data_IF_685920205257
#
_entry.id   IF_685920205257
#
_cell.length_a   1.000
_cell.length_b   1.000
_cell.length_c   1.000
_cell.angle_alpha   90.00
_cell.angle_beta   90.00
_cell.angle_gamma   90.00
#
_symmetry.space_group_name_H-M   'P 1'
#
loop_
_entity.id
_entity.type
_entity.pdbx_description
1 polymer ?
#
# COMPACT_ATOMS: atom_id res chain seq x y z
N UNK A 1 -14.49 -4.48 -6.02
CA UNK A 1 -16.09 -3.84 -6.48
C UNK A 1 -15.44 -3.48 -7.21
N UNK A 2 -16.69 -2.87 -8.27
CA UNK A 2 -16.95 -1.92 -9.99
C UNK A 2 -16.96 -1.09 -9.36
N UNK A 3 -15.88 -0.69 -10.67
CA UNK A 3 -15.82 1.31 -10.56
C UNK A 3 -17.07 1.77 -10.29
N UNK A 4 -18.37 1.49 -10.72
CA UNK A 4 -19.99 1.93 -10.58
C UNK A 4 -19.53 2.53 -9.25
N UNK A 5 -19.28 1.99 -7.83
CA UNK A 5 -19.06 1.92 -6.59
C UNK A 5 -17.90 2.31 -5.86
N UNK A 6 -16.73 2.10 -6.13
CA UNK A 6 -15.61 2.10 -5.94
C UNK A 6 -15.34 3.77 -5.78
N UNK A 7 -14.88 4.65 -4.93
CA UNK A 7 -14.37 6.30 -4.73
C UNK A 7 -13.38 5.74 -4.96
N UNK A 8 -12.23 6.67 -5.61
CA UNK A 8 -11.34 7.01 -6.14
C UNK A 8 -10.11 6.61 -5.23
N UNK A 9 -10.38 7.16 -4.36
CA UNK A 9 -9.26 7.23 -3.01
C UNK A 9 -9.15 5.73 -2.63
N UNK A 10 -10.41 5.15 -2.41
CA UNK A 10 -10.28 3.73 -1.87
C UNK A 10 -9.89 2.95 -2.97
N UNK A 11 -9.85 3.10 -4.13
CA UNK A 11 -9.68 2.08 -5.31
C UNK A 11 -7.95 2.22 -5.72
N UNK A 12 -7.82 3.90 -4.97
CA UNK A 12 -6.08 3.79 -5.71
C UNK A 12 -5.42 3.21 -4.53
N UNK A 13 -5.85 3.09 -3.27
CA UNK A 13 -4.93 2.21 -2.43
C UNK A 13 -5.07 0.86 -2.41
N UNK A 14 -5.84 0.82 -3.49
CA UNK A 14 -5.96 -1.27 -3.66
C UNK A 14 -5.17 -1.28 -5.03
N UNK A 15 -4.90 -0.25 -5.74
CA UNK A 15 -4.44 -0.24 -7.50
C UNK A 15 -2.61 -1.10 -7.15
N UNK A 16 -2.52 -1.95 -8.21
CA UNK A 16 -1.55 -2.29 -8.62
C UNK A 16 -0.30 -1.02 -8.50
N UNK A 17 -0.35 -0.28 -9.02
CA UNK A 17 0.60 0.89 -8.79
C UNK A 17 0.98 1.52 -7.04
N UNK A 18 0.11 1.17 -5.89
CA UNK A 18 -0.01 1.17 -4.92
C UNK A 18 0.53 -0.09 -4.49
N UNK A 19 0.11 -0.94 -4.60
CA UNK A 19 0.83 -1.98 -4.17
C UNK A 19 2.34 -2.74 -4.37
N UNK A 20 3.09 -2.06 -5.53
CA UNK A 20 4.41 -2.13 -5.75
C UNK A 20 5.12 -1.08 -5.25
N UNK A 21 4.50 0.37 -5.28
CA UNK A 21 5.12 1.28 -4.86
C UNK A 21 5.49 0.78 -2.78
N UNK A 22 3.83 0.37 -2.23
CA UNK A 22 4.69 0.17 -0.50
C UNK A 22 5.48 -1.55 -0.64
N UNK A 23 5.50 -2.19 -1.50
CA UNK A 23 6.32 -2.90 -1.57
C UNK A 23 7.87 -2.28 -1.29
N UNK A 24 8.14 -1.86 -2.86
CA UNK A 24 9.33 -0.50 -2.97
C UNK A 24 9.95 -0.18 -1.64
N UNK A 25 8.55 0.26 -0.91
CA UNK A 25 9.12 1.32 -0.19
C UNK A 25 9.65 0.30 1.05
N UNK A 26 8.77 -0.78 1.45
CA UNK A 26 9.39 -1.94 2.31
C UNK A 26 10.64 -2.66 2.39
N UNK A 27 10.94 -2.24 0.88
CA UNK A 27 12.07 -3.43 0.57
C UNK A 27 13.24 -2.34 0.51
N UNK A 28 13.03 -1.17 0.68
CA UNK A 28 14.16 0.23 0.49
C UNK A 28 14.46 0.13 2.24
N UNK A 29 13.38 0.44 2.91
CA UNK A 29 13.53 0.11 5.00
C UNK A 29 14.09 -1.10 5.11
N UNK A 30 13.49 -2.31 4.73
CA UNK A 30 14.59 -3.58 4.70
C UNK A 30 16.17 -3.23 4.44
N UNK A 31 16.84 -2.43 3.53
CA UNK A 31 18.21 -2.10 3.13
C UNK A 31 18.85 -1.34 4.15
N UNK A 32 17.44 0.17 4.37
CA UNK A 32 18.13 1.02 5.12
C UNK A 32 18.28 0.42 6.70
N UNK A 33 17.68 -0.69 7.03
CA UNK A 33 18.11 -1.43 8.48
C UNK A 33 19.64 -1.89 8.31
N UNK A 34 19.75 -2.64 7.60
CA UNK A 34 20.69 -3.29 7.33
C UNK A 34 22.18 -3.01 7.05
N UNK A 35 21.75 -1.24 6.63
CA UNK A 35 22.66 -0.09 6.87
C UNK A 35 22.97 0.43 8.22
N UNK A 36 21.97 0.56 8.69
CA UNK A 36 22.09 0.92 10.12
C UNK A 36 22.89 -0.36 11.09
N UNK A 37 23.08 -1.49 10.99
CA UNK A 37 23.29 -2.72 11.18
C UNK A 37 24.52 -2.53 10.94
N UNK A 38 25.12 -2.04 9.81
CA UNK A 38 26.33 -2.05 9.26
C UNK A 38 26.51 -3.28 8.60
N UNK A 39 26.01 -4.15 7.83
CA UNK A 39 25.82 -5.20 6.90
C UNK A 39 25.59 -4.99 5.19
N UNK A 40 25.45 -3.10 4.98
CA UNK A 40 25.37 -2.92 3.61
C UNK A 40 25.86 -1.64 3.91
N UNK A 41 26.80 -1.09 2.60
CA UNK A 41 27.28 0.12 2.58
C UNK A 41 26.46 1.32 2.25
N UNK A 42 26.74 2.25 3.10
CA UNK A 42 25.35 3.50 2.65
C UNK A 42 25.79 3.93 1.19
N UNK A 43 26.86 3.82 0.17
CA UNK A 43 26.64 4.21 -0.85
C UNK A 43 25.54 3.06 -1.52
N UNK A 44 25.82 1.94 -1.26
CA UNK A 44 24.54 0.78 -2.11
C UNK A 44 23.38 1.34 -1.75
N UNK A 45 22.79 2.07 -0.44
CA UNK A 45 21.76 2.65 -0.53
C UNK A 45 21.37 3.57 -0.89
N UNK A 46 22.13 4.22 -1.20
CA UNK A 46 22.29 5.30 -2.08
C UNK A 46 21.90 5.01 -3.46
N UNK A 47 22.36 4.48 -4.39
CA UNK A 47 22.41 3.74 -5.65
C UNK A 47 21.08 3.10 -6.01
N UNK A 48 20.66 2.49 -4.58
CA UNK A 48 19.50 1.72 -4.40
C UNK A 48 18.02 2.83 -4.95
N UNK A 49 18.09 3.84 -3.38
CA UNK A 49 17.25 4.68 -3.84
C UNK A 49 17.06 5.40 -4.84
N UNK A 50 18.42 6.26 -6.02
CA UNK A 50 18.23 6.85 -7.14
C UNK A 50 17.83 5.63 -7.89
N UNK A 51 18.07 4.62 -8.64
CA UNK A 51 17.64 3.82 -9.48
C UNK A 51 16.45 2.90 -8.44
N UNK A 52 15.80 3.30 -7.49
CA UNK A 52 14.36 2.54 -7.28
C UNK A 52 13.12 2.76 -8.23
N UNK A 53 12.59 2.36 -8.94
CA UNK A 53 11.96 2.64 -9.77
C UNK A 53 10.78 1.02 -10.47
N UNK A 54 10.34 1.05 -10.79
CA UNK A 54 9.05 -0.39 -11.49
C UNK A 54 8.41 0.52 -12.74
N UNK A 55 8.18 -0.91 -13.17
CA UNK A 55 7.09 -0.83 -14.35
C UNK A 55 6.32 -1.75 -14.39
N UNK A 56 5.15 -0.95 -14.77
CA UNK A 56 3.56 -2.39 -14.20
C UNK A 56 3.85 -3.09 -14.91
N UNK A 57 4.14 -2.50 -16.73
CA UNK A 57 3.76 -3.75 -17.72
C UNK A 57 5.06 -4.61 -17.57
N UNK A 58 6.22 -4.19 -17.30
CA UNK A 58 7.12 -5.18 -17.80
C UNK A 58 7.43 -5.91 -16.40
N UNK A 59 6.68 -5.49 -14.99
CA UNK A 59 6.63 -6.47 -13.78
C UNK A 59 5.49 -7.82 -14.33
N UNK A 60 4.36 -7.41 -15.16
CA UNK A 60 3.12 -8.35 -15.67
C UNK A 60 3.60 -9.43 -16.63
N UNK A 61 4.83 -8.63 -17.73
CA UNK A 61 5.48 -9.33 -18.36
C UNK A 61 6.47 -10.75 -17.61
N UNK A 62 7.28 -10.32 -16.78
CA UNK A 62 7.87 -10.89 -15.98
C UNK A 62 7.77 -12.02 -15.26
N UNK A 63 6.31 -11.53 -14.56
CA UNK A 63 5.05 -12.26 -13.78
C UNK A 63 4.89 -13.18 -14.62
N UNK A 64 4.25 -13.58 -16.04
CA UNK A 64 3.89 -14.55 -16.95
C UNK A 64 5.03 -15.49 -17.56
N UNK A 65 6.20 -14.64 -17.29
CA UNK A 65 7.19 -16.00 -17.23
C UNK A 65 8.06 -16.56 -15.81
N UNK A 66 7.98 -16.30 -14.76
CA UNK A 66 7.93 -16.43 -13.42
C UNK A 66 7.09 -17.49 -12.50
N UNK A 67 5.78 -16.99 -12.87
CA UNK A 67 4.44 -17.53 -12.55
C UNK A 67 4.35 -17.10 -10.87
N UNK A 68 4.91 -15.82 -10.57
CA UNK A 68 5.91 -15.34 -9.08
C UNK A 68 5.40 -13.69 -9.01
N UNK A 69 4.99 -13.22 -8.69
CA UNK A 69 4.31 -11.89 -8.36
C UNK A 69 5.80 -11.14 -7.84
N UNK A 70 5.99 -11.43 -6.82
CA UNK A 70 7.17 -10.86 -5.78
C UNK A 70 8.50 -10.92 -6.59
N UNK A 71 8.96 -12.09 -6.91
CA UNK A 71 9.88 -12.46 -7.99
C UNK A 71 10.04 -11.35 -9.26
N UNK A 72 8.90 -11.73 -9.76
CA UNK A 72 8.94 -10.12 -11.25
C UNK A 72 9.26 -8.97 -10.49
N UNK A 73 8.31 -8.46 -9.87
CA UNK A 73 8.70 -7.16 -8.95
C UNK A 73 9.91 -6.70 -8.91
N UNK A 74 10.39 -7.83 -7.63
CA UNK A 74 12.55 -7.45 -7.46
C UNK A 74 13.16 -7.70 -8.56
N UNK A 75 13.10 -8.32 -9.58
CA UNK A 75 13.65 -8.66 -10.87
C UNK A 75 13.54 -7.40 -11.55
N UNK A 76 12.54 -6.83 -11.61
CA UNK A 76 12.23 -5.39 -12.54
C UNK A 76 12.80 -4.34 -11.38
N UNK A 77 12.71 -4.27 -10.36
CA UNK A 77 13.62 -2.97 -9.34
C UNK A 77 14.96 -3.43 -9.79
N UNK A 78 15.36 -4.25 -9.84
CA UNK A 78 17.32 -4.84 -9.57
C UNK A 78 17.74 -4.43 -11.65
N UNK A 79 16.79 -4.39 -12.19
CA UNK A 79 16.43 -4.17 -13.58
C UNK A 79 16.95 -2.50 -13.50
N UNK A 80 16.73 -1.23 -13.17
CA UNK A 80 16.61 -0.38 -12.73
C UNK A 80 18.17 0.06 -12.23
N UNK A 81 17.93 -0.54 -10.73
CA UNK A 81 18.96 -0.63 -10.22
C UNK A 81 20.49 -0.65 -10.00
N UNK A 82 20.87 -1.75 -11.22
CA UNK A 82 21.92 -2.30 -11.37
C UNK A 82 22.64 -3.46 -9.65
N UNK A 83 24.19 -2.80 -10.26
CA UNK A 83 24.67 -4.06 -9.06
C UNK A 83 24.31 -3.83 -7.71
N UNK A 84 23.68 -2.56 -6.85
CA UNK A 84 23.41 -2.69 -5.61
C UNK A 84 21.84 -3.16 -5.45
N UNK A 85 21.23 -3.52 -6.36
CA UNK A 85 19.75 -4.21 -6.49
C UNK A 85 19.96 -5.89 -6.06
N UNK A 86 21.29 -6.37 -5.51
CA UNK A 86 21.67 -7.25 -4.67
C UNK A 86 21.36 -8.09 -3.23
N UNK A 87 21.00 -6.60 -2.92
CA UNK A 87 20.45 -6.40 -1.83
C UNK A 87 18.97 -6.18 -1.41
N UNK A 88 18.11 -6.26 -2.53
CA UNK A 88 16.67 -5.99 -2.27
C UNK A 88 16.50 -7.18 -2.38
N UNK A 89 15.67 -7.54 -1.39
CA UNK A 89 14.69 -8.95 -0.68
C UNK A 89 15.87 -9.86 -0.44
N UNK A 90 16.98 -9.53 0.50
CA UNK A 90 17.69 -10.72 0.55
C UNK A 90 17.52 -10.71 2.26
N UNK A 91 17.14 -12.13 2.46
CA UNK A 91 16.95 -12.35 3.83
C UNK A 91 15.40 -12.37 4.32
N UNK A 92 14.79 -11.51 3.30
CA UNK A 92 12.94 -11.68 3.34
C UNK A 92 12.48 -12.76 2.38
N UNK A 93 11.55 -13.40 2.98
CA UNK A 93 10.20 -14.10 2.23
C UNK A 93 9.66 -13.28 1.25
N UNK A 94 8.87 -13.55 0.75
CA UNK A 94 7.40 -12.82 0.11
C UNK A 94 6.29 -12.25 1.04
N UNK A 95 6.24 -12.82 1.98
CA UNK A 95 5.12 -12.39 3.52
C UNK A 95 5.73 -11.09 4.14
N UNK A 96 7.22 -11.80 3.99
CA UNK A 96 7.46 -10.08 4.92
C UNK A 96 7.30 -8.97 4.35
N UNK A 97 7.16 -8.97 2.71
CA UNK A 97 7.06 -7.31 1.94
C UNK A 97 5.18 -7.92 1.66
N UNK A 98 4.64 -8.62 1.31
CA UNK A 98 3.21 -8.72 0.79
C UNK A 98 2.47 -8.85 2.41
N UNK A 99 2.52 -9.04 3.51
CA UNK A 99 1.71 -9.29 4.38
C UNK A 99 1.94 -7.72 5.27
N UNK A 100 3.02 -6.96 5.16
CA UNK A 100 3.37 -5.70 5.72
C UNK A 100 2.64 -4.51 4.79
N UNK A 101 2.96 -4.77 3.22
CA UNK A 101 2.32 -3.98 2.74
C UNK A 101 1.09 -4.39 2.70
N UNK A 102 0.28 -5.36 2.85
CA UNK A 102 -1.33 -5.29 2.79
C UNK A 102 -1.87 -4.63 4.14
N UNK A 103 -1.26 -5.00 5.37
CA UNK A 103 -1.21 -4.27 6.36
C UNK A 103 -1.05 -2.70 6.78
N UNK A 104 -0.33 -1.73 5.69
CA UNK A 104 0.09 -0.55 5.53
C UNK A 104 -1.56 -0.20 4.66
N UNK A 105 -1.94 -0.89 3.77
CA UNK A 105 -3.15 -0.79 3.03
C UNK A 105 -4.32 -0.78 4.08
N UNK A 106 -4.87 -1.82 4.39
CA UNK A 106 -5.59 -1.32 5.31
C UNK A 106 -5.46 -0.47 6.32
N UNK A 107 -4.91 -0.34 6.63
CA UNK A 107 -4.15 0.89 7.76
C UNK A 107 -4.47 2.53 7.04
N UNK A 108 -4.59 2.44 5.74
CA UNK A 108 -4.65 3.79 5.27
C UNK A 108 -6.43 4.07 4.71
N UNK A 109 -6.94 2.48 4.25
CA UNK A 109 -8.72 2.05 3.90
C UNK A 109 -8.85 2.79 5.35
N UNK A 110 -8.33 2.08 6.24
CA UNK A 110 -9.51 3.17 8.02
C UNK A 110 -9.49 4.30 7.90
N UNK A 111 -8.35 4.75 7.31
CA UNK A 111 -8.07 5.65 8.16
C UNK A 111 -9.29 6.80 7.14
N UNK A 112 -9.51 6.12 5.60
CA UNK A 112 -10.55 7.05 4.72
C UNK A 112 -11.65 6.52 5.31
N UNK A 113 -12.05 5.60 6.23
CA UNK A 113 -13.39 4.95 6.96
C UNK A 113 -13.50 5.65 7.89
N UNK A 114 -12.72 6.18 8.89
CA UNK A 114 -12.70 6.77 9.87
C UNK A 114 -13.13 8.19 9.80
N UNK A 115 -12.60 8.98 9.29
CA UNK A 115 -12.66 9.99 8.08
C UNK A 115 -14.26 10.24 7.81
N UNK A 116 -14.58 9.46 6.90
CA UNK A 116 -16.15 8.96 6.50
C UNK A 116 -16.90 9.03 7.72
N UNK A 117 -17.32 8.33 8.54
CA UNK A 117 -17.52 7.85 10.03
C UNK A 117 -17.96 9.16 10.58
N UNK A 118 -17.22 9.65 10.81
CA UNK A 118 -16.83 11.52 11.72
C UNK A 118 -17.83 12.10 10.97
N UNK A 119 -17.89 12.17 9.15
CA UNK A 119 -18.50 12.91 8.70
C UNK A 119 -20.36 12.74 8.46
N UNK A 120 -20.53 11.41 8.67
CA UNK A 120 -21.94 10.73 8.56
C UNK A 120 -22.34 11.47 10.02
N UNK A 121 -21.39 10.61 11.12
CA UNK A 121 -22.13 11.05 12.22
C UNK A 121 -22.26 13.04 12.67
N UNK A 122 -21.69 13.33 12.78
CA UNK A 122 -21.61 14.94 12.48
C UNK A 122 -23.11 15.25 11.32
N UNK A 123 -23.34 14.51 10.23
CA UNK A 123 -24.69 14.99 9.30
C UNK A 123 -25.99 14.60 10.44
N UNK A 124 -25.77 13.13 11.00
CA UNK A 124 -26.94 12.38 11.73
C UNK A 124 -27.09 13.48 13.08
N UNK A 125 -26.02 13.66 13.13
CA UNK A 125 -26.06 14.78 14.91
C UNK A 125 -27.09 15.59 15.04
N UNK A 126 -26.54 16.73 13.60
CA UNK A 126 -27.00 17.82 13.38
C UNK A 126 -28.81 17.53 13.03
N UNK A 127 -29.27 16.47 11.86
CA UNK A 127 -30.46 16.19 11.76
C UNK A 127 -31.18 15.73 13.20
N UNK A 128 -30.24 14.91 14.11
CA UNK A 128 -31.13 14.69 15.72
C UNK A 128 -31.69 15.69 16.52
N UNK A 129 -30.58 16.46 16.47
CA UNK A 129 -30.71 18.26 16.70
C UNK A 129 -31.98 19.31 16.51
N UNK A 130 -31.98 18.97 14.92
CA UNK A 130 -32.54 19.88 14.67
C UNK A 130 -34.30 19.26 14.71
N UNK A 131 -34.43 17.89 15.01
CA UNK A 131 -35.73 17.30 14.83
C UNK A 131 -36.33 17.02 16.40
N UNK A 132 -35.30 17.23 17.18
CA UNK A 132 -35.04 16.52 18.68
C UNK A 132 -36.61 16.58 19.21
N UNK A 133 -37.34 17.96 18.90
CA UNK A 133 -38.81 18.53 19.49
C UNK A 133 -40.24 17.83 18.90
N UNK A 134 -39.71 17.37 17.66
CA UNK A 134 -40.73 17.16 16.19
C UNK A 134 -41.09 15.44 17.01
N UNK A 135 -42.73 15.96 17.10
CA UNK A 135 -43.67 15.21 17.47
C UNK A 135 -43.69 13.88 16.48
N UNK A 136 -43.84 12.37 16.98
CA UNK A 136 -43.92 11.70 15.97
C UNK A 136 -44.24 10.21 16.17
N UNK A 137 -44.96 9.66 15.54
CA UNK A 137 -45.79 8.42 16.49
C UNK A 137 -44.43 7.35 16.42
N UNK A 138 -44.41 6.69 17.45
CA UNK A 138 -43.45 5.42 17.58
C UNK A 138 -44.33 4.41 17.08
N UNK A 139 -43.09 3.19 16.34
CA UNK A 139 -44.28 2.05 15.73
C UNK A 139 -43.37 0.67 16.58
N UNK A 140 -44.38 -0.30 17.29
CA UNK A 140 -44.22 -1.27 17.40
C UNK A 140 -44.87 -2.31 17.17
N UNK A 141 -44.99 -3.75 16.78
CA UNK A 141 -46.29 -4.59 16.40
C UNK A 141 -47.24 -4.98 17.99
#
# INVERSE_FOLDING_TARGET
MIPRYSRDEMAFIFSERAKFSRWLDIEILAVEARVRLGEVKVEDLSAIKEGASFDLERIAELEALRHHDVVAFVENVRENVGDAGRHLHYGLTSSDVVDTATAVALRDACDLLIEDVGRLTQSVRAKALEHRNTLMAGRTH
#
